data_IF_355005879064
#
_entry.id   IF_355005879064
#
_cell.length_a   1.000
_cell.length_b   1.000
_cell.length_c   1.000
_cell.angle_alpha   90.00
_cell.angle_beta   90.00
_cell.angle_gamma   90.00
#
_symmetry.space_group_name_H-M   'P 1'
#
loop_
_entity.id
_entity.type
_entity.pdbx_description
1 polymer ?
#
# COMPACT_ATOMS: atom_id res chain seq x y z
N UNK A 1 13.58 14.13 15.53
CA UNK A 1 12.73 13.77 14.04
C UNK A 1 12.02 14.93 13.81
N UNK A 2 12.12 16.41 14.11
CA UNK A 2 11.33 17.51 13.00
C UNK A 2 12.48 17.93 11.91
N UNK A 3 13.41 17.71 11.82
CA UNK A 3 14.63 17.81 10.71
C UNK A 3 14.94 17.03 9.89
N UNK A 4 14.08 16.27 9.43
CA UNK A 4 15.07 14.71 8.38
C UNK A 4 14.04 14.47 7.30
N UNK A 5 12.94 15.60 7.31
CA UNK A 5 11.94 15.45 6.03
C UNK A 5 12.08 16.77 5.26
N UNK A 6 12.45 16.62 4.02
CA UNK A 6 12.57 17.41 2.99
C UNK A 6 11.24 17.71 2.74
N UNK A 7 10.69 18.96 2.59
CA UNK A 7 9.25 19.77 2.00
C UNK A 7 9.72 19.56 0.60
N UNK A 8 8.67 18.81 -0.66
CA UNK A 8 8.77 18.87 -2.00
C UNK A 8 7.52 19.38 -2.36
N UNK A 9 7.02 20.15 -3.32
CA UNK A 9 5.41 20.33 -4.04
C UNK A 9 5.69 18.58 -4.91
N UNK A 10 3.99 18.27 -5.58
CA UNK A 10 3.92 17.41 -5.77
C UNK A 10 4.30 17.78 -7.41
N UNK A 11 4.11 19.02 -7.61
CA UNK A 11 5.13 19.54 -9.13
C UNK A 11 6.39 19.29 -9.07
N UNK A 12 7.09 19.03 -8.08
CA UNK A 12 8.40 18.52 -8.09
C UNK A 12 8.97 17.26 -8.95
N UNK A 13 7.89 16.59 -8.86
CA UNK A 13 7.87 15.20 -9.31
C UNK A 13 7.53 15.05 -11.09
N UNK A 14 7.19 15.97 -11.41
CA UNK A 14 7.04 16.27 -12.93
C UNK A 14 7.60 15.80 -13.97
N UNK A 15 7.18 14.88 -14.77
CA UNK A 15 8.64 14.30 -15.43
C UNK A 15 9.32 13.29 -15.09
N UNK A 16 9.12 12.74 -14.04
CA UNK A 16 9.77 11.59 -12.66
C UNK A 16 9.03 10.23 -13.58
N UNK A 17 9.43 9.32 -12.49
CA UNK A 17 9.10 8.26 -12.28
C UNK A 17 8.18 7.04 -11.56
N UNK A 18 7.31 6.86 -11.38
CA UNK A 18 6.15 6.12 -10.36
C UNK A 18 6.46 4.37 -10.55
N UNK A 19 6.43 3.91 -9.10
CA UNK A 19 5.57 2.41 -9.26
C UNK A 19 4.63 2.34 -8.29
N UNK A 20 3.45 2.10 -8.71
CA UNK A 20 2.21 1.69 -7.43
C UNK A 20 2.27 0.00 -7.88
N UNK A 21 1.72 -0.74 -7.07
CA UNK A 21 1.62 -2.02 -6.49
C UNK A 21 0.75 -2.18 -6.34
N UNK A 22 0.00 -3.25 -7.31
CA UNK A 22 -1.85 -3.21 -6.95
C UNK A 22 -2.48 -2.27 -7.21
N UNK A 23 -1.96 -1.64 -8.57
CA UNK A 23 -2.69 -0.61 -9.09
C UNK A 23 -4.02 -0.98 -10.40
N UNK A 24 -3.95 -2.44 -10.28
CA UNK A 24 -5.35 -2.71 -11.75
C UNK A 24 -7.05 -2.51 -10.60
N UNK A 25 -6.73 -1.93 -9.56
CA UNK A 25 -7.77 -1.63 -8.83
C UNK A 25 -8.17 -0.53 -7.66
N UNK A 26 -8.82 0.07 -7.09
CA UNK A 26 -9.46 0.45 -5.94
C UNK A 26 -8.47 1.71 -5.76
N UNK A 27 -7.32 1.80 -4.24
CA UNK A 27 -6.44 2.46 -3.91
C UNK A 27 -5.41 2.56 -5.16
N UNK A 28 -5.04 1.52 -5.36
CA UNK A 28 -4.03 1.63 -6.38
C UNK A 28 -4.19 2.16 -7.74
N UNK A 29 -5.46 1.68 -8.19
CA UNK A 29 -5.67 2.43 -9.38
C UNK A 29 -5.92 4.06 -9.00
N UNK A 30 -6.41 4.60 -8.52
CA UNK A 30 -6.90 5.98 -8.02
C UNK A 30 -5.43 6.84 -7.55
N UNK A 31 -4.48 6.40 -7.50
CA UNK A 31 -2.85 6.52 -7.19
C UNK A 31 -2.08 6.49 -8.17
N UNK A 32 -2.49 5.54 -9.31
CA UNK A 32 -1.97 5.63 -10.51
C UNK A 32 -2.62 6.55 -11.69
N UNK A 33 -3.86 6.50 -11.40
CA UNK A 33 -4.26 7.86 -12.24
C UNK A 33 -3.84 9.11 -11.96
N UNK A 34 -3.98 9.66 -10.71
CA UNK A 34 -3.67 11.16 -9.68
C UNK A 34 -2.04 11.25 -10.34
N UNK A 35 -1.09 9.96 -10.13
CA UNK A 35 0.18 10.35 -10.13
C UNK A 35 0.66 11.09 -11.65
N UNK A 36 0.02 10.00 -12.72
CA UNK A 36 -0.22 10.30 -13.95
C UNK A 36 -1.12 11.45 -14.13
N UNK A 37 -1.52 12.17 -13.13
CA UNK A 37 -2.06 13.44 -13.77
C UNK A 37 -1.41 14.53 -12.98
N UNK A 38 -0.72 14.13 -12.83
CA UNK A 38 0.07 14.85 -11.87
C UNK A 38 1.46 15.31 -12.80
N UNK A 39 1.79 14.25 -13.66
CA UNK A 39 2.93 14.48 -14.75
C UNK A 39 3.64 13.80 -14.64
N UNK A 40 3.76 12.34 -13.86
CA UNK A 40 4.74 11.52 -13.93
C UNK A 40 3.90 10.42 -14.68
N UNK A 41 5.64 9.31 -15.31
CA UNK A 41 5.28 8.50 -15.82
C UNK A 41 4.94 6.99 -14.79
N UNK A 42 4.01 6.70 -14.67
CA UNK A 42 3.49 5.44 -13.88
C UNK A 42 4.08 4.04 -14.26
N UNK A 43 4.53 3.35 -13.41
CA UNK A 43 4.42 2.35 -13.69
C UNK A 43 3.17 1.22 -13.14
N UNK A 44 2.38 0.72 -13.86
CA UNK A 44 1.19 0.46 -13.34
C UNK A 44 0.87 -1.03 -12.91
N UNK A 45 1.32 -1.52 -11.40
CA UNK A 45 1.82 -3.04 -11.24
C UNK A 45 0.24 -3.31 -10.73
N UNK A 46 -0.03 -4.81 -11.47
CA UNK A 46 -1.12 -5.67 -10.73
C UNK A 46 -0.46 -7.40 -10.65
N UNK A 47 -0.87 -8.08 -9.71
CA UNK A 47 -0.73 -9.88 -10.23
C UNK A 47 -1.23 -9.91 -11.31
N UNK A 48 -2.66 -9.47 -11.89
CA UNK A 48 -3.55 -9.39 -12.96
C UNK A 48 -3.19 -8.83 -14.34
N UNK A 49 -2.43 -9.30 -15.27
CA UNK A 49 -1.84 -8.23 -16.28
C UNK A 49 -3.39 -7.36 -17.15
N UNK A 50 -4.54 -8.26 -17.32
CA UNK A 50 -5.58 -7.51 -18.04
C UNK A 50 -6.23 -6.16 -16.80
N UNK A 51 -5.61 -6.51 -15.52
CA UNK A 51 -5.85 -5.18 -14.72
C UNK A 51 -5.02 -4.01 -15.11
N UNK A 52 -3.60 -4.22 -14.96
CA UNK A 52 -2.65 -3.32 -15.15
C UNK A 52 -2.68 -3.08 -16.38
N UNK A 53 -3.19 -3.27 -17.63
CA UNK A 53 -3.28 -3.14 -18.56
C UNK A 53 -4.87 -2.19 -18.79
N UNK A 54 -5.95 -1.98 -18.35
CA UNK A 54 -6.83 -1.80 -18.59
C UNK A 54 -6.65 -0.26 -17.96
N UNK A 55 -5.72 -0.67 -16.73
CA UNK A 55 -5.71 0.90 -15.97
C UNK A 55 -4.59 1.87 -16.76
N UNK A 56 -3.33 0.79 -17.13
CA UNK A 56 -2.60 1.51 -17.91
C UNK A 56 -3.34 2.40 -19.35
N UNK A 57 -3.97 1.82 -20.19
CA UNK A 57 -4.66 2.23 -20.84
C UNK A 57 -5.65 3.40 -21.21
N UNK A 58 -6.46 3.36 -19.94
CA UNK A 58 -7.38 4.36 -19.25
C UNK A 58 -6.48 6.12 -18.97
N UNK A 59 -5.28 6.04 -18.19
CA UNK A 59 -3.86 6.90 -18.44
C UNK A 59 -3.91 7.42 -19.73
N UNK A 60 -3.48 6.34 -20.95
CA UNK A 60 -2.68 6.86 -22.02
C UNK A 60 -1.22 6.70 -21.69
N UNK A 61 -0.67 7.45 -22.64
CA UNK A 61 1.12 7.52 -22.86
C UNK A 61 1.71 7.35 -21.37
N UNK A 62 1.49 8.12 -20.53
CA UNK A 62 1.95 7.77 -19.13
C UNK A 62 1.87 6.63 -18.59
N UNK A 63 1.56 6.01 -18.74
CA UNK A 63 1.54 4.80 -17.74
C UNK A 63 2.12 3.40 -18.58
N UNK A 64 2.23 2.40 -17.76
CA UNK A 64 3.42 1.33 -18.47
C UNK A 64 2.79 -0.05 -17.87
N UNK A 65 2.13 -0.97 -18.39
CA UNK A 65 1.62 -2.49 -17.16
C UNK A 65 2.94 -2.94 -17.27
N UNK A 66 3.14 -3.83 -16.25
CA UNK A 66 3.18 -4.64 -15.65
C UNK A 66 2.67 -5.39 -14.86
N UNK A 67 3.12 -7.30 -14.93
CA UNK A 67 2.72 -8.25 -14.12
C UNK A 67 3.44 -8.94 -13.52
N UNK A 68 3.35 -8.91 -11.95
CA UNK A 68 3.97 -9.79 -11.23
C UNK A 68 3.40 -10.10 -9.48
N UNK A 69 4.02 -11.13 -9.40
CA UNK A 69 3.24 -11.46 -7.68
C UNK A 69 4.04 -10.66 -6.61
N UNK A 70 3.65 -10.23 -6.13
CA UNK A 70 4.89 -9.05 -4.56
C UNK A 70 5.18 -10.30 -3.80
N UNK A 71 4.70 -11.53 -3.89
CA UNK A 71 4.52 -12.49 -2.72
C UNK A 71 5.66 -13.02 -3.20
N UNK A 72 6.07 -13.25 -4.12
CA UNK A 72 7.15 -13.81 -4.57
C UNK A 72 8.48 -13.20 -5.31
N UNK A 73 9.82 -13.20 -4.17
CA UNK A 73 10.62 -12.31 -4.12
C UNK A 73 11.61 -12.48 -5.51
N UNK A 74 11.41 -13.98 -6.07
CA UNK A 74 12.17 -13.61 -7.23
C UNK A 74 11.50 -12.60 -8.23
N UNK A 75 10.24 -12.66 -8.49
CA UNK A 75 9.77 -12.43 -9.16
C UNK A 75 9.67 -10.82 -9.22
N UNK A 76 10.17 -10.12 -7.52
CA UNK A 76 9.63 -8.82 -7.53
C UNK A 76 10.68 -8.24 -8.15
N UNK A 77 12.73 -9.07 -8.27
CA UNK A 77 13.90 -9.18 -8.16
C UNK A 77 14.28 -9.03 -10.43
N UNK A 78 13.16 -9.81 -10.94
CA UNK A 78 12.82 -9.64 -12.35
C UNK A 78 12.55 -8.24 -12.80
N UNK A 79 11.00 -8.16 -12.01
CA UNK A 79 10.59 -6.65 -12.09
C UNK A 79 11.50 -5.86 -11.93
N UNK A 80 12.38 -5.50 -11.01
CA UNK A 80 13.35 -4.32 -10.74
C UNK A 80 14.14 -4.48 -11.95
N UNK A 81 14.66 -5.38 -12.20
CA UNK A 81 15.60 -5.26 -13.13
C UNK A 81 15.22 -4.77 -14.82
N UNK A 82 14.31 -5.24 -14.59
CA UNK A 82 13.42 -4.64 -16.12
C UNK A 82 12.91 -3.50 -16.32
N UNK A 83 12.57 -2.80 -15.08
CA UNK A 83 11.90 -1.72 -14.88
C UNK A 83 13.14 -0.82 -14.71
N UNK A 84 14.71 -1.25 -14.40
CA UNK A 84 15.48 -0.37 -14.14
C UNK A 84 16.18 -0.04 -15.87
N UNK A 85 16.05 -0.74 -16.85
CA UNK A 85 16.79 -0.05 -18.14
C UNK A 85 15.67 1.33 -18.36
N UNK A 86 14.35 1.52 -17.78
CA UNK A 86 13.61 2.82 -18.29
C UNK A 86 14.41 4.21 -17.82
N UNK A 87 15.35 3.79 -16.78
CA UNK A 87 16.17 4.97 -15.73
C UNK A 87 15.03 4.86 -14.46
N UNK A 88 15.82 5.64 -13.60
CA UNK A 88 15.75 5.83 -11.91
C UNK A 88 14.02 5.82 -11.63
N UNK A 89 14.08 5.71 -10.54
CA UNK A 89 12.43 5.60 -10.08
C UNK A 89 12.28 6.95 -8.66
N UNK A 90 11.32 7.89 -9.13
CA UNK A 90 11.32 8.82 -7.58
C UNK A 90 10.55 8.58 -6.69
N UNK A 91 9.22 7.80 -7.27
CA UNK A 91 8.39 7.59 -6.32
C UNK A 91 8.13 5.98 -6.10
N UNK A 92 7.77 5.27 -5.38
CA UNK A 92 7.16 4.01 -5.30
C UNK A 92 6.13 4.10 -4.02
N UNK A 93 5.12 3.50 -4.49
CA UNK A 93 4.02 3.34 -3.79
C UNK A 93 3.46 1.69 -3.55
N UNK A 94 3.95 1.44 -2.68
CA UNK A 94 3.76 -0.58 -2.07
C UNK A 94 1.95 0.26 -1.46
N UNK A 95 1.13 -0.05 -2.16
CA UNK A 95 0.07 -0.81 -2.25
C UNK A 95 -0.90 -1.93 -1.94
N UNK A 96 -0.25 -2.79 -2.91
CA UNK A 96 -0.68 -4.22 -3.07
C UNK A 96 -1.08 -5.14 -1.52
N UNK A 97 -2.25 -5.68 -1.63
CA UNK A 97 -2.53 -6.12 -0.53
C UNK A 97 -4.35 -7.10 -0.73
N UNK A 98 -4.47 -7.96 0.38
CA UNK A 98 -5.04 -8.13 0.35
C UNK A 98 -6.30 -8.66 1.33
N UNK A 99 -7.55 -8.52 1.31
CA UNK A 99 -8.40 -8.63 2.38
C UNK A 99 -8.69 -10.46 3.02
N UNK A 100 -8.61 -10.85 3.88
CA UNK A 100 -8.36 -12.56 4.48
C UNK A 100 -9.13 -11.95 5.46
N UNK A 101 -10.59 -12.47 5.53
CA UNK A 101 -11.44 -12.99 6.55
C UNK A 101 -11.22 -14.18 7.05
N UNK A 102 -10.05 -14.58 8.47
CA UNK A 102 -9.79 -15.96 8.44
C UNK A 102 -9.75 -15.68 9.77
N UNK A 103 -10.15 -16.63 10.35
CA UNK A 103 -9.66 -16.82 12.17
C UNK A 103 -8.19 -17.22 12.16
N UNK A 104 -7.35 -16.92 13.04
CA UNK A 104 -6.15 -17.33 13.21
C UNK A 104 -6.09 -18.82 13.61
N UNK A 105 -7.18 -19.04 14.49
CA UNK A 105 -7.03 -20.14 14.92
C UNK A 105 -8.02 -21.99 14.61
N UNK A 106 -8.52 -21.51 13.56
CA UNK A 106 -9.40 -22.19 12.52
C UNK A 106 -9.09 -21.98 10.91
N UNK A 107 -8.31 -21.24 10.76
CA UNK A 107 -8.04 -20.82 8.84
C UNK A 107 -7.22 -21.69 8.34
N UNK A 108 -7.43 -21.61 7.56
CA UNK A 108 -6.85 -22.98 6.29
C UNK A 108 -5.17 -22.38 6.59
N UNK A 109 -4.27 -23.05 6.90
CA UNK A 109 -2.76 -22.57 6.29
C UNK A 109 -2.31 -21.88 5.24
N UNK A 110 -3.18 -22.00 4.09
CA UNK A 110 -3.26 -21.79 2.80
C UNK A 110 -3.90 -20.10 2.66
N UNK A 111 -4.52 -19.80 3.12
CA UNK A 111 -5.11 -18.33 3.33
C UNK A 111 -4.05 -17.59 4.37
N UNK A 112 -3.53 -18.43 5.74
CA UNK A 112 -2.66 -17.61 6.25
C UNK A 112 -1.47 -17.22 5.29
N UNK A 113 -0.77 -18.57 4.87
CA UNK A 113 0.72 -18.33 4.08
C UNK A 113 0.26 -16.95 3.10
N UNK A 114 -1.26 -17.25 2.25
CA UNK A 114 -1.33 -15.76 1.28
C UNK A 114 -1.27 -14.38 1.79
N UNK A 115 -2.33 -14.72 2.86
CA UNK A 115 -2.40 -13.63 3.97
C UNK A 115 -0.99 -12.65 4.35
N UNK A 116 0.22 -13.38 4.89
CA UNK A 116 1.47 -12.91 5.07
C UNK A 116 2.53 -12.95 4.04
N UNK A 117 1.49 -13.61 2.90
CA UNK A 117 2.91 -13.57 2.01
C UNK A 117 3.07 -12.13 0.99
N UNK A 118 1.31 -11.73 0.87
CA UNK A 118 1.45 -10.57 0.01
C UNK A 118 1.48 -8.92 0.95
N UNK A 119 0.69 -9.31 2.46
CA UNK A 119 0.65 -8.02 2.96
C UNK A 119 1.72 -7.36 4.19
N UNK A 120 2.58 -8.92 4.06
CA UNK A 120 3.48 -8.78 4.66
C UNK A 120 5.38 -8.77 4.17
N UNK A 121 5.10 -10.18 3.36
CA UNK A 121 6.56 -10.13 2.83
C UNK A 121 6.34 -9.61 1.29
N UNK A 122 5.39 -9.28 0.50
CA UNK A 122 5.37 -8.81 -0.02
C UNK A 122 5.68 -6.92 -0.20
N UNK A 123 5.17 -6.42 0.94
CA UNK A 123 6.14 -5.13 1.48
C UNK A 123 7.55 -5.59 1.63
N UNK A 124 7.94 -6.27 2.26
CA UNK A 124 9.49 -6.21 2.02
C UNK A 124 9.86 -6.27 0.96
N UNK A 125 9.20 -7.33 -0.03
CA UNK A 125 10.29 -7.53 -1.17
C UNK A 125 10.12 -6.55 -2.28
N UNK A 126 8.98 -5.83 -2.65
CA UNK A 126 8.52 -4.63 -3.02
C UNK A 126 9.56 -3.49 -2.54
N UNK A 127 9.72 -3.60 -1.15
CA UNK A 127 10.58 -2.43 -1.23
C UNK A 127 12.18 -2.40 -1.60
N UNK A 128 12.76 -3.81 -1.34
CA UNK A 128 14.19 -4.50 -1.47
C UNK A 128 14.19 -4.11 -2.83
N UNK A 129 13.39 -4.94 -3.48
CA UNK A 129 13.65 -4.45 -4.62
C UNK A 129 13.82 -3.11 -6.04
N UNK A 130 12.44 -2.37 -5.12
CA UNK A 130 12.44 -1.16 -6.27
C UNK A 130 13.21 0.04 -5.34
N UNK A 131 13.37 0.11 -4.04
CA UNK A 131 14.12 1.56 -3.36
C UNK A 131 15.62 1.92 -3.72
N UNK A 132 16.42 0.55 -4.26
CA UNK A 132 17.55 0.18 -4.64
C UNK A 132 17.50 1.77 -6.33
N UNK A 133 16.44 1.36 -7.12
CA UNK A 133 16.33 2.05 -8.38
C UNK A 133 16.11 3.80 -7.73
N UNK A 134 16.11 3.85 -6.93
CA UNK A 134 16.12 5.75 -6.05
C UNK A 134 17.01 6.86 -6.41
N UNK A 135 17.82 5.49 -5.91
CA UNK A 135 19.63 5.97 -5.85
C UNK A 135 20.29 6.88 -6.36
N UNK A 136 19.82 6.69 -8.08
CA UNK A 136 20.55 7.70 -8.75
C UNK A 136 19.83 8.11 -9.20
N UNK A 137 18.37 8.66 -8.67
CA UNK A 137 17.89 9.64 -9.31
C UNK A 137 17.88 10.70 -8.90
N UNK A 138 17.63 12.19 -9.75
CA UNK A 138 17.17 13.30 -9.17
C UNK A 138 15.86 14.05 -8.99
N UNK A 139 15.92 14.49 -7.76
CA UNK A 139 15.15 15.52 -7.23
C UNK A 139 14.57 14.92 -6.42
N UNK A 140 13.33 15.36 -6.07
CA UNK A 140 12.44 14.23 -4.75
C UNK A 140 12.31 13.00 -4.74
N UNK A 141 12.70 12.36 -4.26
CA UNK A 141 12.48 11.04 -3.41
C UNK A 141 11.49 10.55 -2.91
N UNK A 142 10.22 9.51 -2.68
CA UNK A 142 9.44 9.16 -2.04
C UNK A 142 8.99 7.68 -2.01
N UNK A 143 8.44 7.38 -0.76
CA UNK A 143 7.90 5.65 -0.76
C UNK A 143 7.02 5.86 -0.05
N UNK A 144 5.42 5.31 -0.31
CA UNK A 144 4.03 5.18 -0.04
C UNK A 144 4.16 3.72 0.28
N UNK A 145 3.71 3.88 1.52
CA UNK A 145 2.94 2.46 2.42
C UNK A 145 1.35 2.07 2.25
N UNK A 146 0.71 1.47 1.65
CA UNK A 146 -0.96 1.16 2.59
C UNK A 146 -0.46 -0.07 3.30
N UNK A 147 -1.23 0.85 4.65
CA UNK A 147 -1.16 -0.50 5.97
C UNK A 147 -2.99 0.03 5.88
N UNK A 148 -3.34 0.30 6.93
CA UNK A 148 -5.00 0.28 6.88
C UNK A 148 -5.40 0.99 8.53
N UNK A 149 -6.61 1.35 8.66
CA UNK A 149 -7.03 1.49 9.91
C UNK A 149 -7.31 0.66 11.02
N UNK A 150 -6.82 -0.92 10.44
CA UNK A 150 -7.50 -1.82 11.30
C UNK A 150 -5.80 -2.28 11.92
N UNK A 151 -4.77 -1.25 11.49
CA UNK A 151 -3.33 -1.17 12.02
C UNK A 151 -3.19 -0.41 13.57
N UNK A 152 -4.14 0.28 13.61
CA UNK A 152 -3.91 1.20 14.77
C UNK A 152 -5.28 1.43 15.73
N UNK A 153 -6.42 0.23 15.34
CA UNK A 153 -6.93 -0.38 16.40
C UNK A 153 -6.71 -2.00 16.70
N UNK A 154 -7.52 -2.12 18.13
CA UNK A 154 -7.39 -3.06 18.61
C UNK A 154 -8.35 -4.11 17.48
N UNK A 155 -7.70 -5.57 17.18
CA UNK A 155 -8.16 -6.20 16.61
C UNK A 155 -9.55 -6.58 16.68
N UNK A 156 -11.21 -6.31 16.43
CA UNK A 156 -12.39 -6.78 17.14
C UNK A 156 -12.74 -7.14 15.80
N UNK A 157 -13.51 -8.34 16.03
CA UNK A 157 -14.29 -8.63 15.24
C UNK A 157 -13.92 -10.17 14.32
N UNK A 158 -14.34 -10.00 12.86
CA UNK A 158 -14.17 -10.80 12.32
C UNK A 158 -13.07 -11.37 11.00
N UNK A 159 -11.93 -10.29 11.35
CA UNK A 159 -10.98 -10.04 10.68
C UNK A 159 -9.08 -10.27 11.47
N UNK A 160 -9.00 -11.00 12.16
CA UNK A 160 -7.74 -11.01 12.97
C UNK A 160 -6.84 -10.84 12.30
N UNK A 161 -6.55 -12.18 11.30
CA UNK A 161 -5.47 -12.41 10.42
C UNK A 161 -4.87 -11.34 9.34
N UNK A 162 -5.88 -10.29 9.54
CA UNK A 162 -6.39 -8.76 8.27
C UNK A 162 -5.43 -8.22 9.34
N UNK A 163 -5.73 -7.90 9.90
CA UNK A 163 -5.57 -6.51 11.41
C UNK A 163 -4.09 -6.58 11.76
N UNK A 164 -3.84 -8.52 11.97
CA UNK A 164 -2.24 -8.70 11.82
C UNK A 164 -1.11 -8.42 11.13
N UNK A 165 -1.76 -8.30 9.81
CA UNK A 165 -1.14 -8.86 8.52
C UNK A 165 -0.85 -6.74 8.48
N UNK A 166 -1.65 -5.91 8.66
CA UNK A 166 -1.67 -4.83 8.82
C UNK A 166 -1.30 -4.16 9.62
N UNK A 167 -1.12 -4.41 10.85
CA UNK A 167 -0.22 -3.99 11.83
C UNK A 167 1.37 -4.20 11.72
N UNK A 168 1.69 -5.31 10.70
CA UNK A 168 3.04 -5.58 10.57
C UNK A 168 3.36 -5.37 9.50
N UNK A 169 2.47 -4.31 8.94
CA UNK A 169 3.29 -3.43 7.32
C UNK A 169 3.21 -1.95 7.72
N UNK A 170 2.32 -1.87 9.16
CA UNK A 170 2.14 -0.74 9.62
C UNK A 170 3.77 -0.43 10.12
N UNK A 171 4.46 -1.05 10.95
CA UNK A 171 5.32 -1.18 11.87
C UNK A 171 6.70 -1.77 11.06
N UNK A 172 6.70 -2.63 9.75
CA UNK A 172 7.82 -2.02 9.05
C UNK A 172 7.68 -1.02 8.16
N UNK A 173 7.01 -0.11 8.01
CA UNK A 173 7.11 0.80 7.29
C UNK A 173 7.44 2.03 7.97
N UNK A 174 6.94 1.89 9.34
CA UNK A 174 7.77 2.99 10.17
C UNK A 174 8.87 2.82 10.67
N UNK A 175 9.12 1.90 10.76
CA UNK A 175 10.92 1.07 11.25
C UNK A 175 11.33 1.77 9.63
N UNK A 176 11.35 1.15 8.46
CA UNK A 176 11.97 1.65 7.45
C UNK A 176 11.92 3.40 7.25
N UNK A 177 10.94 3.82 7.98
CA UNK A 177 10.90 5.00 7.78
C UNK A 177 12.15 6.24 7.95
N UNK A 178 12.28 5.97 9.11
CA UNK A 178 13.58 6.28 9.69
C UNK A 178 15.48 5.86 8.59
N UNK A 179 15.33 4.71 7.91
CA UNK A 179 16.32 4.19 6.90
C UNK A 179 16.14 4.95 5.45
N UNK A 180 15.22 5.39 5.42
CA UNK A 180 15.00 6.20 3.70
C UNK A 180 15.16 7.61 4.31
N UNK A 181 15.06 8.07 5.24
CA UNK A 181 14.95 9.37 5.52
C UNK A 181 16.28 9.63 5.55
N UNK A 182 17.72 8.50 5.83
CA UNK A 182 18.94 8.84 6.35
C UNK A 182 19.39 8.85 4.51
N UNK A 183 18.53 8.11 3.82
CA UNK A 183 18.86 8.25 2.43
C UNK A 183 18.44 9.44 1.61
N UNK A 184 18.21 10.21 1.86
CA UNK A 184 17.16 11.29 1.35
C UNK A 184 15.51 10.93 0.89
N UNK A 185 14.87 10.29 1.28
CA UNK A 185 13.87 9.60 0.83
C UNK A 185 12.75 9.69 1.57
N UNK A 186 12.08 10.67 1.38
CA UNK A 186 10.69 10.61 2.46
C UNK A 186 9.55 9.96 2.53
N UNK A 187 8.65 9.51 3.39
CA UNK A 187 8.08 8.44 3.21
C UNK A 187 6.45 8.86 3.95
N UNK A 188 5.12 7.87 3.43
CA UNK A 188 3.56 7.93 3.75
C UNK A 188 3.65 6.88 4.37
N UNK A 189 2.84 6.81 5.28
CA UNK A 189 2.14 5.57 5.75
C UNK A 189 0.71 5.89 6.06
N UNK A 190 -0.37 5.72 5.08
CA UNK A 190 -1.20 5.48 4.77
C UNK A 190 -2.08 4.46 5.77
N UNK A 191 -2.87 4.77 6.53
CA UNK A 191 -3.87 3.91 7.27
C UNK A 191 -5.28 3.99 6.81
N UNK A 192 -5.87 3.91 5.54
CA UNK A 192 -7.55 4.34 5.37
C UNK A 192 -8.49 3.16 5.84
N UNK A 193 -9.56 3.17 5.87
CA UNK A 193 -10.83 3.41 6.60
C UNK A 193 -11.61 2.86 5.10
N UNK A 194 -12.71 2.10 5.93
CA UNK A 194 -13.47 1.41 4.47
C UNK A 194 -13.23 2.03 3.06
N UNK A 195 -12.84 2.07 2.36
CA UNK A 195 -13.14 2.46 1.59
C UNK A 195 -13.98 1.55 -0.12
N UNK A 196 -14.49 2.17 -1.21
CA UNK A 196 -15.26 1.79 -2.03
C UNK A 196 -14.24 1.04 -2.93
N UNK A 197 -13.48 -0.23 -2.67
CA UNK A 197 -12.39 -1.22 -3.54
C UNK A 197 -13.33 -2.43 -3.12
N UNK A 198 -12.52 -3.56 -4.26
CA UNK A 198 -13.09 -4.85 -4.32
C UNK A 198 -12.11 -5.88 -3.88
N UNK A 199 -11.04 -5.32 -2.56
CA UNK A 199 -10.34 -5.63 -1.62
C UNK A 199 -10.85 -6.93 -1.13
N UNK A 200 -12.37 -7.07 -0.29
CA UNK A 200 -13.01 -8.42 -0.09
C UNK A 200 -13.12 -9.32 -1.22
N UNK A 201 -13.01 -9.37 -2.67
CA UNK A 201 -12.94 -10.49 -3.46
C UNK A 201 -11.66 -10.40 -4.09
N UNK A 202 -10.54 -9.98 -3.48
CA UNK A 202 -8.43 -9.97 -3.54
C UNK A 202 -8.80 -11.64 -3.91
N UNK A 203 -9.24 -12.37 -3.39
CA UNK A 203 -9.13 -14.12 -3.93
C UNK A 203 -9.10 -14.45 -4.98
N UNK A 204 -9.97 -13.48 -5.91
CA UNK A 204 -9.96 -14.15 -7.05
C UNK A 204 -8.76 -14.12 -7.62
N UNK A 205 -7.65 -13.47 -7.66
CA UNK A 205 -6.18 -13.05 -8.01
C UNK A 205 -5.25 -14.05 -7.42
N UNK A 206 -5.78 -15.24 -5.94
CA UNK A 206 -4.84 -15.49 -5.19
C UNK A 206 -4.13 -17.19 -6.17
N UNK A 207 -3.10 -16.91 -6.24
CA UNK A 207 -2.23 -18.13 -6.96
C UNK A 207 -2.36 -19.19 -6.62
N UNK A 208 -2.03 -20.48 -7.53
CA UNK A 208 -2.30 -21.64 -7.16
C UNK A 208 -1.62 -22.24 -5.74
N UNK A 209 -0.37 -21.93 -5.84
CA UNK A 209 0.57 -22.04 -4.58
C UNK A 209 -0.08 -21.89 -3.06
N UNK A 210 -0.89 -20.68 -3.47
CA UNK A 210 -1.84 -21.23 -1.87
C UNK A 210 -3.21 -21.22 -2.26
N UNK A 211 -3.39 -22.15 -2.99
CA UNK A 211 -4.88 -22.99 -3.06
C UNK A 211 -5.58 -22.45 -4.24
N UNK A 212 -5.30 -21.53 -5.24
CA UNK A 212 -5.83 -21.20 -6.55
C UNK A 212 -6.78 -19.99 -6.05
N UNK A 213 -7.57 -19.71 -7.24
CA UNK A 213 -8.55 -18.30 -7.05
C UNK A 213 -9.61 -19.04 -6.40
N UNK A 214 -10.41 -18.14 -5.65
CA UNK A 214 -11.81 -18.04 -5.17
C UNK A 214 -12.89 -16.55 -4.91
N UNK A 215 -13.61 -17.11 -5.63
CA UNK A 215 -14.50 -16.12 -6.24
C UNK A 215 -15.44 -15.83 -4.41
N UNK A 216 -15.83 -14.47 -3.65
CA UNK A 216 -15.96 -13.59 -2.78
C UNK A 216 -17.60 -14.11 -3.15
N UNK A 217 -18.46 -14.22 -1.95
CA UNK A 217 -19.69 -14.10 -2.14
C UNK A 217 -20.42 -12.55 -3.08
N UNK A 218 -21.48 -12.05 -3.73
CA UNK A 218 -21.35 -11.03 -3.88
C UNK A 218 -22.66 -10.29 -3.16
N UNK A 219 -23.36 -11.05 -2.53
CA UNK A 219 -23.64 -10.23 -1.45
C UNK A 219 -22.76 -9.28 -0.34
N UNK A 220 -21.68 -9.85 -0.02
CA UNK A 220 -20.47 -9.23 0.59
C UNK A 220 -19.96 -8.08 0.08
N UNK A 221 -20.16 -7.71 -1.11
CA UNK A 221 -20.31 -6.23 -1.73
C UNK A 221 -20.48 -4.48 -1.12
N UNK A 222 -21.98 -5.48 -0.77
CA UNK A 222 -22.82 -4.06 -0.22
C UNK A 222 -22.09 -3.32 0.75
N UNK A 223 -21.54 -3.68 1.65
CA UNK A 223 -21.04 -2.54 2.42
C UNK A 223 -19.68 -2.08 2.13
N UNK A 224 -19.17 -2.30 0.44
CA UNK A 224 -17.94 -1.78 -0.12
C UNK A 224 -18.65 -0.86 -1.04
N UNK A 225 -19.25 -1.25 -1.80
CA UNK A 225 -20.04 -0.45 -2.92
C UNK A 225 -20.86 0.97 -1.88
N UNK A 226 -21.45 0.98 -1.09
CA UNK A 226 -21.90 1.90 -0.19
C UNK A 226 -21.03 2.98 0.21
N UNK A 227 -19.62 1.97 0.64
CA UNK A 227 -18.02 3.27 1.27
C UNK A 227 -17.82 4.12 0.48
N UNK A 228 -16.90 5.14 0.78
CA UNK A 228 -17.14 6.35 0.22
C UNK A 228 -15.72 6.13 -0.79
N UNK A 229 -15.43 6.88 -1.75
CA UNK A 229 -14.72 6.34 -3.00
C UNK A 229 -13.36 6.65 -2.25
N UNK A 230 -12.16 5.81 -3.04
CA UNK A 230 -11.18 6.15 -2.77
C UNK A 230 -10.41 7.48 -2.84
N UNK A 231 -10.75 8.22 -4.20
CA UNK A 231 -10.51 9.41 -4.77
C UNK A 231 -10.21 10.08 -3.37
N UNK A 232 -11.00 9.87 -2.59
CA UNK A 232 -11.14 11.02 -1.11
C UNK A 232 -10.03 11.27 -0.56
N UNK A 233 -9.27 10.27 -0.59
CA UNK A 233 -7.93 10.26 0.16
C UNK A 233 -6.75 11.25 -0.77
N UNK A 234 -7.05 11.48 -2.42
CA UNK A 234 -5.98 11.90 -3.38
C UNK A 234 -5.30 13.47 -2.13
N UNK A 235 -6.23 14.38 -1.63
CA UNK A 235 -5.55 15.90 -1.14
C UNK A 235 -4.86 15.65 -0.03
N UNK A 236 -5.22 14.68 0.92
CA UNK A 236 -4.28 14.15 1.69
C UNK A 236 -3.26 13.79 1.72
N UNK A 237 -3.00 12.72 0.65
CA UNK A 237 -2.21 12.22 -0.20
C UNK A 237 -0.84 12.85 -0.83
N UNK A 238 -1.79 14.20 -1.40
CA UNK A 238 -0.66 15.22 -1.83
C UNK A 238 0.08 15.78 -0.76
N UNK A 239 -0.67 16.62 0.36
CA UNK A 239 -0.11 17.23 1.73
C UNK A 239 0.80 16.69 2.19
N UNK A 240 0.78 15.38 2.74
CA UNK A 240 1.74 14.41 2.88
C UNK A 240 3.18 14.13 1.92
N UNK A 241 3.18 14.08 1.05
CA UNK A 241 4.28 14.29 -0.27
C UNK A 241 4.25 15.47 0.14
N UNK A 242 3.63 16.87 0.21
CA UNK A 242 4.30 17.98 0.10
C UNK A 242 4.91 18.60 1.71
N UNK A 243 4.82 18.07 2.48
CA UNK A 243 5.18 18.35 3.97
C UNK A 243 6.47 17.31 4.31
N UNK A 244 6.74 16.23 3.27
CA UNK A 244 7.87 15.43 3.46
C UNK A 244 7.50 13.63 4.13
N UNK A 245 6.48 13.41 3.87
CA UNK A 245 5.82 12.71 4.99
C UNK A 245 4.79 12.52 5.67
N UNK A 246 4.74 10.88 6.64
CA UNK A 246 3.71 11.03 7.44
C UNK A 246 2.76 9.85 7.78
N UNK A 247 1.95 10.21 8.57
CA UNK A 247 0.77 9.71 8.80
C UNK A 247 -0.60 10.23 8.32
N UNK A 248 -0.95 9.00 7.35
CA UNK A 248 -2.44 9.43 6.95
C UNK A 248 -3.82 8.61 7.47
N UNK A 249 -4.18 8.98 7.99
CA UNK A 249 -6.00 8.56 8.39
C UNK A 249 -6.55 8.57 7.80
N UNK A 250 -7.93 7.89 7.38
CA UNK A 250 -8.85 8.34 6.20
C UNK A 250 -9.68 9.47 6.65
N UNK A 251 -9.44 10.76 6.43
CA UNK A 251 -10.31 11.86 6.50
C UNK A 251 -12.18 11.65 7.02
N UNK A 252 -12.37 10.36 6.49
CA UNK A 252 -13.62 9.34 6.03
C UNK A 252 -14.20 9.02 7.59
N UNK A 253 -13.78 8.82 8.67
CA UNK A 253 -14.38 8.42 10.00
C UNK A 253 -14.20 9.58 10.87
N UNK A 254 -14.12 10.52 10.96
CA UNK A 254 -14.70 11.59 11.59
C UNK A 254 -13.69 11.58 13.43
N UNK A 255 -12.56 11.22 13.15
CA UNK A 255 -11.69 10.95 14.24
C UNK A 255 -11.64 9.64 15.19
N UNK A 256 -12.91 8.97 14.32
CA UNK A 256 -12.95 7.38 15.13
C UNK A 256 -11.31 6.88 15.28
N UNK A 257 -10.58 6.60 14.25
CA UNK A 257 -9.50 6.09 14.19
C UNK A 257 -8.39 6.58 14.71
N UNK A 258 -8.01 7.76 15.36
CA UNK A 258 -7.31 8.39 15.99
C UNK A 258 -7.69 8.07 17.66
N UNK A 259 -9.23 8.18 17.79
CA UNK A 259 -9.49 8.33 19.45
C UNK A 259 -9.68 6.42 19.53
N UNK A 260 -9.52 5.34 18.67
CA UNK A 260 -9.40 4.27 19.03
C UNK A 260 -7.71 3.88 19.28
N UNK A 261 -6.64 4.13 18.33
CA UNK A 261 -5.82 4.54 18.64
C UNK A 261 -5.29 5.31 19.97
N UNK A 262 -5.66 6.30 20.28
CA UNK A 262 -5.43 6.91 21.63
C UNK A 262 -5.83 5.72 23.07
N UNK A 263 -6.99 5.39 22.70
CA UNK A 263 -7.76 4.45 24.08
C UNK A 263 -6.91 2.92 24.11
N UNK A 264 -6.31 2.33 23.29
CA UNK A 264 -5.35 1.41 22.71
C UNK A 264 -4.46 1.26 23.36
N UNK A 265 -3.79 2.69 23.32
CA UNK A 265 -2.42 2.94 23.69
C UNK A 265 -2.16 3.60 25.57
N UNK A 266 -3.41 3.86 25.79
CA UNK A 266 -3.71 4.09 26.93
C UNK A 266 -3.88 2.74 27.64
N UNK A 267 -5.17 2.08 26.88
CA UNK A 267 -5.38 0.18 27.76
C UNK A 267 -3.89 -0.51 27.91
N UNK A 268 -2.97 -0.40 26.76
CA UNK A 268 -1.64 -1.37 27.33
C UNK A 268 -1.01 -0.37 27.86
N UNK A 269 -0.75 0.92 28.37
CA UNK A 269 0.32 1.60 29.22
C UNK A 269 -0.51 1.27 30.56
N UNK A 270 -1.75 1.33 30.56
CA UNK A 270 -2.40 0.55 31.92
C UNK A 270 -2.01 -0.55 32.36
N UNK A 271 -1.23 -1.23 31.51
CA UNK A 271 -1.26 -2.86 31.52
C UNK A 271 0.98 -3.01 31.87
N UNK A 272 1.27 -2.09 31.40
CA UNK A 272 2.66 -2.22 31.33
C UNK A 272 3.25 -2.11 32.98
N UNK A 273 3.46 -3.55 33.37
CA UNK A 273 4.78 -3.93 34.74
C UNK A 273 5.98 -3.85 34.46
N UNK A 274 6.37 -2.44 35.32
CA UNK A 274 7.90 -2.18 35.13
C UNK A 274 8.38 -3.69 36.16
N UNK A 275 9.62 -4.28 35.49
CA UNK A 275 10.01 -5.36 36.06
C UNK A 275 11.58 -4.78 36.22
#
# INVERSE_FOLDING_TARGET
LENLFVSNKLNDFQGKRALVTGAGDGIGEMLAKNLAGAGLSVVVQDIRLEAAERVAQEIGDAATPIAFDVSDREACMIAAETIANDGPMNLLWVNAGVGVGASILKGRPNAIEWAVGVNVLGVVWTTQAFVPLMASATGPRHVGFTASSAALRKAEGSHPLYATSKHATFAFAESLSTELANEGINSTILCPGLLNTKIWDGARARPDRFGGPRFADPALSKQWDEAKSPQLMWPEIVRSIEAGGGYLTCATDNGETRQAFESRAEAIAAHIVQI
#
